data_IF_158946535238
#
_entry.id   IF_158946535238
#
_cell.length_a   1.000
_cell.length_b   1.000
_cell.length_c   1.000
_cell.angle_alpha   90.00
_cell.angle_beta   90.00
_cell.angle_gamma   90.00
#
_symmetry.space_group_name_H-M   'P 1'
#
loop_
_entity.id
_entity.type
_entity.pdbx_description
1 polymer ?
#
# COMPACT_ATOMS: atom_id res chain seq x y z
N UNK A 1 30.02 -10.32 15.06
CA UNK A 1 27.80 -9.78 15.80
C UNK A 1 27.62 -8.62 15.10
N UNK A 2 26.44 -8.78 14.48
CA UNK A 2 26.06 -7.51 13.82
C UNK A 2 25.58 -6.67 15.26
N UNK A 3 25.81 -5.52 14.83
CA UNK A 3 25.21 -4.33 16.14
C UNK A 3 23.84 -3.96 15.85
N UNK A 4 23.08 -4.02 16.33
CA UNK A 4 21.95 -3.80 16.59
C UNK A 4 21.55 -2.65 16.22
N UNK A 5 20.64 -2.34 15.77
CA UNK A 5 20.59 -1.41 15.29
C UNK A 5 18.72 -1.26 14.43
N UNK A 6 18.01 0.14 14.81
CA UNK A 6 16.47 0.23 14.13
C UNK A 6 17.13 0.52 12.27
N UNK A 7 16.54 0.39 11.24
CA UNK A 7 16.39 1.12 10.02
C UNK A 7 15.66 1.92 9.88
N UNK A 8 16.59 2.62 8.55
CA UNK A 8 16.12 3.70 8.47
C UNK A 8 14.55 4.02 7.68
N UNK A 9 13.54 4.70 8.20
CA UNK A 9 12.30 4.59 7.73
C UNK A 9 12.05 4.54 6.38
N UNK A 10 10.89 4.48 5.92
CA UNK A 10 10.42 4.20 4.76
C UNK A 10 9.46 4.84 4.07
N UNK A 11 9.02 4.65 3.00
CA UNK A 11 8.07 6.33 2.37
C UNK A 11 6.66 5.15 2.47
N UNK A 12 5.32 5.93 3.13
CA UNK A 12 4.18 5.06 2.91
C UNK A 12 3.90 5.41 1.50
N UNK A 13 3.72 4.25 1.08
CA UNK A 13 2.67 3.77 -0.24
C UNK A 13 1.21 3.47 0.29
N UNK A 14 0.06 3.55 -0.58
CA UNK A 14 -1.01 3.57 -0.50
C UNK A 14 -1.77 2.90 -1.70
N UNK A 15 -1.69 1.38 -2.22
CA UNK A 15 -2.79 0.95 -3.17
C UNK A 15 -3.87 1.33 -2.23
N UNK A 16 -5.24 2.28 -3.18
CA UNK A 16 -6.65 1.83 -3.28
C UNK A 16 -7.44 1.38 -4.47
N UNK A 17 -8.22 0.35 -4.36
CA UNK A 17 -8.92 -0.13 -5.16
C UNK A 17 -10.10 0.58 -4.36
N UNK A 18 -11.15 0.74 -5.64
CA UNK A 18 -12.23 1.97 -5.14
C UNK A 18 -13.40 1.93 -6.66
N UNK A 19 -14.69 1.40 -5.76
CA UNK A 19 -15.74 1.59 -6.86
C UNK A 19 -16.63 2.84 -6.26
N UNK A 20 -16.24 3.51 -5.55
CA UNK A 20 -16.54 4.92 -5.56
C UNK A 20 -15.62 5.67 -5.29
N UNK A 21 -15.66 6.80 -5.39
CA UNK A 21 -14.38 8.19 -6.05
C UNK A 21 -14.71 8.92 -4.53
N UNK A 22 -15.65 9.33 -4.65
CA UNK A 22 -16.37 10.01 -3.10
C UNK A 22 -15.66 8.87 -1.95
N UNK A 23 -15.65 8.00 -1.73
CA UNK A 23 -15.22 7.18 -0.56
C UNK A 23 -13.34 6.91 -0.68
N UNK A 24 -12.92 7.22 -1.88
CA UNK A 24 -11.87 6.88 -2.20
C UNK A 24 -11.16 8.28 -1.63
N UNK A 25 -11.81 9.41 -2.26
CA UNK A 25 -11.08 11.04 -1.45
C UNK A 25 -11.12 11.16 -0.33
N UNK A 26 -12.73 10.79 0.18
CA UNK A 26 -12.45 10.81 1.57
C UNK A 26 -11.61 10.04 2.26
N UNK A 27 -10.69 8.64 2.19
CA UNK A 27 -9.79 7.86 2.79
C UNK A 27 -8.41 8.87 2.55
N UNK A 28 -8.39 8.91 1.33
CA UNK A 28 -7.11 9.49 1.28
C UNK A 28 -7.06 10.95 2.16
N UNK A 29 -7.93 11.35 2.24
CA UNK A 29 -7.75 13.23 3.02
C UNK A 29 -7.81 12.41 4.78
N UNK A 30 -8.58 11.33 5.17
CA UNK A 30 -8.07 10.83 6.15
C UNK A 30 -6.59 10.35 6.60
N UNK A 31 -6.06 9.57 5.51
CA UNK A 31 -4.88 9.27 5.47
C UNK A 31 -3.28 10.50 5.25
N UNK A 32 -3.79 11.78 4.55
CA UNK A 32 -3.28 12.41 4.82
C UNK A 32 -3.15 13.15 5.83
N UNK A 33 -4.35 13.72 6.65
CA UNK A 33 -4.55 14.03 7.86
C UNK A 33 -3.16 13.03 9.26
N UNK A 34 -2.98 11.88 8.93
CA UNK A 34 -2.61 11.15 9.54
C UNK A 34 -1.01 10.66 9.45
N UNK A 35 -0.98 10.86 8.20
CA UNK A 35 0.49 10.84 7.39
C UNK A 35 0.84 11.57 6.62
N UNK A 36 0.81 12.72 7.06
CA UNK A 36 0.86 13.93 5.97
C UNK A 36 0.64 14.07 4.57
N UNK A 37 0.99 14.74 3.76
CA UNK A 37 0.42 15.41 2.40
C UNK A 37 0.89 14.62 1.23
N UNK A 38 -0.14 13.48 0.22
CA UNK A 38 0.12 13.60 -0.94
C UNK A 38 1.18 14.22 -1.73
N UNK A 39 2.40 13.37 -1.64
CA UNK A 39 3.67 13.81 -2.34
C UNK A 39 3.60 13.66 -3.81
N UNK A 40 2.99 12.20 -4.17
CA UNK A 40 2.65 12.35 -5.58
C UNK A 40 1.30 10.92 -5.45
N UNK A 41 1.07 11.34 -6.34
CA UNK A 41 -0.42 9.88 -7.19
C UNK A 41 0.20 9.43 -8.07
N UNK A 42 -0.83 8.21 -8.47
CA UNK A 42 -1.25 8.57 -10.08
C UNK A 42 -2.34 8.68 -10.96
N UNK A 43 -2.63 8.64 -11.59
CA UNK A 43 -3.99 9.00 -12.51
C UNK A 43 -4.51 7.86 -11.90
N UNK A 44 -6.12 7.56 -12.19
CA UNK A 44 -7.12 6.76 -12.26
C UNK A 44 -6.44 5.17 -13.09
N UNK A 45 -6.45 4.42 -12.81
CA UNK A 45 -6.22 3.10 -13.68
C UNK A 45 -7.50 2.14 -13.13
N UNK A 46 -7.59 1.60 -14.45
CA UNK A 46 -8.51 0.89 -14.57
C UNK A 46 -7.97 -0.70 -14.03
N UNK A 47 -8.74 -1.29 -12.77
CA UNK A 47 -8.54 -2.67 -12.16
C UNK A 47 -9.27 -3.73 -12.57
N UNK A 48 -8.34 -4.45 -13.95
CA UNK A 48 -9.02 -5.73 -14.62
C UNK A 48 -8.47 -6.83 -13.92
N UNK A 49 -7.33 -7.06 -13.24
CA UNK A 49 -6.69 -8.43 -13.12
C UNK A 49 -7.62 -9.27 -12.15
N UNK A 50 -8.41 -8.83 -11.44
CA UNK A 50 -9.42 -10.24 -10.91
C UNK A 50 -10.82 -10.00 -10.09
N UNK A 51 -11.27 -11.04 -10.57
CA UNK A 51 -12.89 -10.90 -10.26
C UNK A 51 -13.16 -11.21 -8.71
N UNK A 52 -12.28 -11.32 -7.90
CA UNK A 52 -12.30 -11.25 -6.07
C UNK A 52 -13.29 -10.31 -5.94
N UNK A 53 -13.20 -9.01 -5.85
CA UNK A 53 -14.04 -8.02 -5.40
C UNK A 53 -15.14 -7.69 -5.74
N UNK A 54 -15.87 -8.66 -7.11
CA UNK A 54 -16.91 -8.30 -7.54
C UNK A 54 -18.52 -8.75 -6.50
N UNK A 55 -18.21 -9.63 -5.52
CA UNK A 55 -19.32 -9.85 -4.75
C UNK A 55 -19.41 -8.66 -3.48
N UNK A 56 -17.86 -8.01 -3.41
CA UNK A 56 -17.99 -6.90 -2.25
C UNK A 56 -18.29 -5.41 -2.47
N UNK A 57 -17.42 -5.40 -4.07
CA UNK A 57 -17.32 -4.55 -4.49
C UNK A 57 -17.89 -3.52 -5.90
N UNK A 58 -18.33 -5.12 -6.48
CA UNK A 58 -19.12 -4.64 -7.93
C UNK A 58 -17.87 -5.10 -8.97
N UNK A 59 -18.70 -4.44 -10.37
CA UNK A 59 -17.57 -4.48 -11.53
C UNK A 59 -16.97 -2.75 -11.83
N UNK A 60 -16.14 -2.84 -12.34
CA UNK A 60 -15.64 -1.60 -12.96
C UNK A 60 -15.05 -0.66 -11.71
N UNK A 61 -13.96 -1.31 -11.39
CA UNK A 61 -13.53 -0.92 -10.53
C UNK A 61 -11.99 -0.29 -11.18
N UNK A 62 -11.39 0.78 -10.15
CA UNK A 62 -10.61 1.95 -10.33
C UNK A 62 -9.41 1.51 -9.34
N UNK A 63 -8.07 2.05 -9.35
CA UNK A 63 -7.08 1.84 -8.48
C UNK A 63 -6.35 3.24 -8.40
N UNK A 64 -5.98 3.60 -7.55
CA UNK A 64 -5.00 4.59 -7.38
C UNK A 64 -3.94 4.37 -6.23
N UNK A 65 -2.78 5.39 -6.66
CA UNK A 65 -1.53 4.76 -5.60
C UNK A 65 -1.01 6.12 -5.06
N UNK A 66 -1.18 6.11 -3.70
CA UNK A 66 -0.94 7.11 -3.14
C UNK A 66 0.90 7.47 -2.47
N UNK A 67 1.75 8.23 -2.38
CA UNK A 67 2.66 7.78 -1.36
C UNK A 67 2.74 9.52 -0.71
N UNK A 68 3.35 9.26 0.58
CA UNK A 68 2.93 10.29 1.55
C UNK A 68 4.22 10.86 2.40
N UNK A 69 4.02 12.43 1.96
CA UNK A 69 5.42 12.60 2.56
C UNK A 69 6.25 12.79 3.56
N UNK A 70 5.21 12.00 4.62
CA UNK A 70 5.98 11.70 5.91
C UNK A 70 6.53 10.23 6.00
N UNK A 71 7.84 10.19 6.38
CA UNK A 71 8.52 8.75 6.77
C UNK A 71 8.13 7.98 7.38
N UNK A 72 7.90 6.62 7.66
CA UNK A 72 7.45 5.58 8.66
C UNK A 72 8.22 4.80 8.92
N UNK A 73 8.12 4.54 10.33
CA UNK A 73 8.83 3.40 10.87
C UNK A 73 8.41 1.98 10.13
N UNK A 74 9.38 1.19 9.78
CA UNK A 74 9.29 0.02 9.19
C UNK A 74 8.00 -1.40 10.15
N UNK A 75 8.59 -0.94 11.38
CA UNK A 75 7.22 -1.99 12.69
C UNK A 75 6.04 -1.60 12.32
N UNK A 76 5.70 -0.01 12.10
CA UNK A 76 4.48 0.18 12.21
C UNK A 76 3.23 -0.35 11.30
N UNK A 77 4.37 -1.18 10.07
CA UNK A 77 3.39 -1.64 8.78
C UNK A 77 2.23 -2.33 9.24
N UNK A 78 1.87 -2.63 10.12
CA UNK A 78 1.06 -3.56 10.49
C UNK A 78 0.03 -2.85 11.55
N UNK A 79 0.37 -1.79 12.09
CA UNK A 79 -0.56 -0.69 12.66
C UNK A 79 -1.42 0.06 12.12
N UNK A 80 -0.61 0.09 10.52
CA UNK A 80 -1.29 1.55 9.33
C UNK A 80 -2.27 0.35 8.96
N UNK A 81 -2.35 -1.35 8.72
CA UNK A 81 -3.02 -2.02 7.76
C UNK A 81 -4.46 -2.08 9.17
N UNK A 82 -4.29 -2.39 10.05
CA UNK A 82 -5.16 -2.57 11.33
C UNK A 82 -6.35 -1.48 10.94
N UNK A 83 -4.96 -0.19 10.75
CA UNK A 83 -5.88 1.21 10.99
C UNK A 83 -6.82 2.11 9.42
N UNK A 84 -6.10 1.32 8.41
CA UNK A 84 -6.74 1.30 7.16
C UNK A 84 -7.44 0.15 6.48
N UNK A 85 -7.86 -0.81 7.57
CA UNK A 85 -8.77 -1.95 7.39
C UNK A 85 -10.30 -1.32 8.32
N UNK A 86 -9.92 -0.39 9.49
CA UNK A 86 -10.96 0.70 9.96
C UNK A 86 -11.56 1.36 8.97
N UNK A 87 -10.84 1.96 8.30
CA UNK A 87 -11.18 2.72 6.74
C UNK A 87 -11.81 2.56 5.98
N UNK A 88 -11.41 0.94 5.81
CA UNK A 88 -12.32 0.40 4.83
C UNK A 88 -13.76 0.09 5.05
N UNK A 89 -14.05 -0.49 6.11
CA UNK A 89 -15.38 -0.73 7.28
C UNK A 89 -16.08 0.92 7.12
N UNK A 90 -15.24 1.60 7.78
CA UNK A 90 -15.94 2.77 8.33
C UNK A 90 -16.89 4.01 6.99
N UNK A 91 -15.95 3.54 5.49
CA UNK A 91 -16.30 4.29 4.34
C UNK A 91 -17.37 2.80 3.43
N UNK A 92 -17.67 1.78 3.66
CA UNK A 92 -18.47 0.20 3.50
C UNK A 92 -19.90 0.63 3.92
N UNK A 93 -20.86 0.25 2.87
CA UNK A 93 -22.14 0.30 3.43
C UNK A 93 -22.42 -1.19 4.33
N UNK A 94 -23.14 -0.71 5.59
CA UNK A 94 -23.85 -2.06 5.80
C UNK A 94 -25.29 -2.43 6.13
N UNK A 95 -25.31 -3.53 5.60
CA UNK A 95 -26.74 -4.37 5.19
C UNK A 95 -26.76 -5.31 6.10
N UNK A 96 -27.21 -5.74 7.27
CA UNK A 96 -27.35 -6.49 8.08
C UNK A 96 -26.07 -6.79 9.06
N UNK A 97 -26.01 -8.02 8.46
CA UNK A 97 -24.82 -8.34 9.11
C UNK A 97 -23.15 -8.31 8.07
N UNK A 98 -23.98 -7.86 6.81
CA UNK A 98 -22.98 -7.42 5.85
C UNK A 98 -22.24 -6.39 5.22
N UNK A 99 -21.05 -6.38 4.95
CA UNK A 99 -20.39 -4.87 4.95
C UNK A 99 -19.92 -4.78 3.41
N UNK A 100 -20.69 -4.04 2.69
CA UNK A 100 -20.44 -3.91 1.30
C UNK A 100 -18.96 -3.15 1.15
N UNK A 101 -17.74 -2.76 0.59
CA UNK A 101 -16.60 -2.35 0.73
C UNK A 101 -17.34 -1.37 -0.49
N UNK A 102 -16.45 -0.13 -0.30
CA UNK A 102 -16.20 0.85 -1.48
C UNK A 102 -15.31 0.83 -2.26
N UNK A 103 -14.27 0.51 -0.93
CA UNK A 103 -12.52 0.67 -0.85
C UNK A 103 -11.85 -0.32 -0.25
N UNK A 104 -10.81 -0.74 -0.94
CA UNK A 104 -9.43 -1.61 -0.24
C UNK A 104 -8.23 -0.83 -0.47
N UNK A 105 -7.70 -0.63 0.71
CA UNK A 105 -6.48 0.27 1.26
C UNK A 105 -5.56 -0.66 1.55
N UNK A 106 -4.54 -0.77 0.75
CA UNK A 106 -3.04 -1.76 1.11
C UNK A 106 -2.11 -0.65 1.07
N UNK A 107 -1.88 -0.68 2.60
CA UNK A 107 -0.65 -0.29 2.81
C UNK A 107 0.89 -0.94 2.42
N UNK A 108 1.81 0.03 2.53
CA UNK A 108 3.07 -0.99 1.70
C UNK A 108 4.32 0.44 2.29
N UNK A 109 5.63 -0.13 2.71
CA UNK A 109 6.74 1.01 3.08
C UNK A 109 7.47 0.49 1.58
N UNK A 110 7.31 1.80 1.09
CA UNK A 110 8.78 1.48 -0.18
C UNK A 110 9.84 2.11 0.91
N UNK A 111 11.15 1.04 0.38
CA UNK A 111 12.74 1.13 0.67
C UNK A 111 13.65 1.86 -0.42
N UNK A 112 14.76 2.20 -0.86
CA UNK A 112 15.49 2.14 -1.35
C UNK A 112 15.54 0.54 -2.11
N UNK A 113 15.52 -0.27 -1.71
CA UNK A 113 16.08 -1.84 -1.41
C UNK A 113 14.56 -2.09 -2.31
N UNK A 114 13.45 -1.81 -1.87
CA UNK A 114 12.14 -2.96 -1.58
C UNK A 114 11.09 -2.34 -1.53
N UNK A 115 9.71 -3.09 -2.02
CA UNK A 115 8.41 -2.54 -1.60
C UNK A 115 8.02 -4.07 -0.76
N UNK A 116 7.30 -2.98 0.25
CA UNK A 116 6.99 -4.48 1.32
C UNK A 116 5.40 -3.97 1.60
N UNK A 117 4.75 -4.69 1.42
CA UNK A 117 3.39 -4.92 2.09
C UNK A 117 2.62 -5.46 2.75
N UNK A 118 1.30 -4.79 3.47
CA UNK A 118 0.66 -5.52 4.57
C UNK A 118 -0.27 -6.43 4.49
N UNK A 119 -0.65 -7.97 4.84
CA UNK A 119 -1.46 -8.37 4.66
C UNK A 119 -2.01 -9.15 5.41
N UNK A 120 -4.09 -9.32 5.41
CA UNK A 120 -4.62 -10.43 6.67
C UNK A 120 -3.97 -11.89 6.85
N UNK A 121 -4.06 -11.70 5.45
CA UNK A 121 -4.15 -13.59 4.93
C UNK A 121 -2.51 -14.13 5.14
N UNK A 122 -2.38 -15.02 5.83
CA UNK A 122 -0.82 -16.07 6.08
C UNK A 122 -0.94 -16.52 4.67
N UNK A 123 0.76 -16.68 4.09
CA UNK A 123 0.78 -17.42 2.67
C UNK A 123 2.12 -17.91 3.14
N UNK A 124 2.61 -18.67 2.66
CA UNK A 124 3.80 -19.62 2.61
C UNK A 124 5.46 -18.70 2.29
N UNK A 125 5.05 -17.28 2.06
CA UNK A 125 6.49 -16.40 1.85
C UNK A 125 6.33 -15.11 2.43
N UNK A 126 4.97 -14.99 3.36
CA UNK A 126 4.45 -13.63 4.60
C UNK A 126 4.84 -14.06 5.50
N UNK A 127 5.44 -13.23 6.71
CA UNK A 127 6.13 -12.94 7.56
C UNK A 127 5.44 -12.59 8.35
N UNK A 128 4.78 -12.75 9.93
CA UNK A 128 3.81 -12.42 10.44
C UNK A 128 4.61 -11.52 11.61
N UNK A 129 4.01 -10.13 11.15
CA UNK A 129 4.33 -9.01 12.09
C UNK A 129 3.82 -9.08 13.36
N UNK A 130 2.15 -9.21 13.89
CA UNK A 130 1.72 -8.81 15.02
C UNK A 130 0.39 -8.48 14.73
N UNK A 131 -0.72 -9.43 15.52
CA UNK A 131 -1.96 -8.83 15.46
C UNK A 131 -3.68 -9.39 14.65
N UNK A 132 -2.35 -10.69 13.77
CA UNK A 132 -3.12 -10.78 12.51
C UNK A 132 -2.52 -10.50 11.08
N UNK A 133 -1.38 -9.30 11.22
CA UNK A 133 -0.87 -8.65 10.40
C UNK A 133 0.38 -9.35 9.73
N UNK A 134 0.16 -9.62 8.68
CA UNK A 134 1.68 -10.34 7.69
C UNK A 134 2.18 -9.16 7.09
N UNK A 135 3.83 -9.21 6.73
CA UNK A 135 4.39 -8.96 5.82
C UNK A 135 4.69 -9.67 4.68
N UNK A 136 4.47 -8.88 2.93
CA UNK A 136 5.34 -9.97 2.29
C UNK A 136 6.01 -8.52 1.38
N UNK A 137 7.67 -8.78 0.61
CA UNK A 137 8.60 -7.68 -0.21
C UNK A 137 7.67 -8.44 -0.82
N UNK A 138 7.00 -7.19 -2.04
CA UNK A 138 6.28 -7.61 -3.23
C UNK A 138 7.25 -7.46 -4.22
N UNK A 139 8.28 -6.45 -4.19
CA UNK A 139 9.45 -5.86 -5.31
C UNK A 139 10.69 -5.62 -4.76
N UNK A 140 11.93 -6.20 -5.31
CA UNK A 140 13.17 -5.56 -4.93
C UNK A 140 13.65 -4.46 -5.82
N UNK A 141 14.84 -3.65 -5.22
CA UNK A 141 15.07 -2.53 -6.42
C UNK A 141 16.96 -3.63 -6.79
N UNK A 142 17.15 -4.09 -7.46
CA UNK A 142 18.49 -4.35 -7.87
C UNK A 142 18.44 -3.82 -9.68
N UNK A 143 20.07 -3.84 -9.73
CA UNK A 143 20.61 -3.56 -11.19
C UNK A 143 19.86 -2.01 -11.66
N UNK A 144 19.16 -1.46 -11.00
CA UNK A 144 18.49 0.02 -11.28
C UNK A 144 17.47 -0.14 -11.75
N UNK A 145 16.74 -1.30 -11.88
CA UNK A 145 15.40 -1.69 -11.80
C UNK A 145 14.57 -2.16 -10.72
N UNK A 146 13.11 -1.89 -10.88
CA UNK A 146 12.43 -3.14 -9.56
C UNK A 146 12.37 -4.42 -10.67
N UNK A 147 12.15 -5.04 -9.44
CA UNK A 147 12.00 -6.95 -10.13
C UNK A 147 11.21 -7.58 -9.72
N UNK A 148 10.61 -7.94 -9.43
CA UNK A 148 9.52 -9.15 -9.22
C UNK A 148 9.98 -10.07 -8.69
N UNK A 149 9.21 -10.54 -7.57
CA UNK A 149 9.63 -12.08 -6.73
C UNK A 149 8.55 -12.62 -7.50
N UNK A 150 8.60 -14.15 -7.12
CA UNK A 150 7.48 -15.17 -7.33
C UNK A 150 6.30 -14.91 -7.00
N UNK A 151 5.80 -14.14 -5.92
CA UNK A 151 4.56 -14.32 -5.72
C UNK A 151 3.83 -11.99 -6.15
N UNK A 152 4.94 -11.61 -6.38
CA UNK A 152 4.47 -9.90 -6.71
C UNK A 152 2.77 -10.11 -7.85
N UNK A 153 2.07 -9.81 -7.31
CA UNK A 153 0.96 -9.38 -7.97
C UNK A 153 0.94 -8.62 -9.21
N UNK A 154 0.15 -8.94 -10.06
CA UNK A 154 0.65 -8.73 -11.72
C UNK A 154 0.24 -6.98 -12.13
N UNK A 155 -1.06 -6.46 -11.52
CA UNK A 155 -0.80 -5.02 -11.17
C UNK A 155 0.37 -4.46 -10.77
N UNK A 156 1.36 -4.75 -9.62
CA UNK A 156 2.53 -4.26 -9.10
C UNK A 156 3.29 -4.35 -10.17
N UNK A 157 3.37 -4.78 -10.88
CA UNK A 157 4.39 -5.05 -12.58
C UNK A 157 3.62 -4.35 -13.71
N UNK A 158 2.79 -3.44 -13.83
CA UNK A 158 2.61 -2.40 -14.86
C UNK A 158 3.07 -1.36 -14.98
N UNK A 159 3.39 -0.89 -16.05
CA UNK A 159 4.78 0.29 -16.37
C UNK A 159 4.09 1.21 -15.23
N UNK A 160 3.10 1.56 -15.25
CA UNK A 160 2.61 2.80 -14.42
C UNK A 160 2.64 2.98 -13.04
N UNK A 161 2.55 1.54 -12.64
CA UNK A 161 2.83 0.93 -11.05
C UNK A 161 4.37 1.47 -10.93
N UNK A 162 5.23 1.16 -12.08
CA UNK A 162 6.58 0.63 -11.54
C UNK A 162 6.99 2.44 -12.06
N UNK A 163 6.88 3.00 -12.90
CA UNK A 163 7.10 4.69 -13.08
C UNK A 163 6.54 5.11 -11.40
N UNK A 164 5.67 5.30 -11.34
CA UNK A 164 5.50 5.59 -10.06
C UNK A 164 6.43 5.30 -8.55
N UNK A 165 6.39 3.82 -8.37
CA UNK A 165 7.19 3.84 -7.26
C UNK A 165 8.69 3.85 -7.95
N UNK A 166 9.02 4.28 -8.76
CA UNK A 166 10.52 4.58 -9.15
C UNK A 166 10.90 6.01 -9.16
N UNK A 167 9.74 6.86 -9.44
CA UNK A 167 9.47 8.53 -8.94
C UNK A 167 9.54 8.59 -7.50
N UNK A 168 8.68 7.82 -6.93
CA UNK A 168 8.89 7.92 -5.15
C UNK A 168 10.25 7.57 -5.09
N UNK A 169 10.52 6.49 -4.91
CA UNK A 169 11.68 6.03 -4.84
C UNK A 169 13.14 7.18 -5.06
N UNK A 170 13.07 7.88 -6.32
CA UNK A 170 13.91 9.05 -6.86
C UNK A 170 14.08 10.18 -5.72
N UNK A 171 12.59 10.40 -5.01
CA UNK A 171 12.82 11.47 -4.21
C UNK A 171 12.69 11.10 -3.16
N UNK A 172 12.99 9.66 -2.24
CA UNK A 172 13.44 9.30 -1.44
C UNK A 172 15.48 9.61 -1.42
N UNK A 173 16.23 9.95 -2.42
CA UNK A 173 17.47 10.08 -2.46
C UNK A 173 17.65 11.47 -1.64
N UNK A 174 18.65 11.13 -1.01
CA UNK A 174 19.11 12.44 -0.33
C UNK A 174 17.97 12.88 0.69
N UNK A 175 17.62 12.52 1.45
CA UNK A 175 16.84 13.06 2.37
C UNK A 175 17.23 11.34 3.63
N UNK A 176 17.79 10.63 3.04
CA UNK A 176 18.58 9.73 4.20
C UNK A 176 19.18 10.25 5.26
N UNK A 177 19.44 11.37 4.93
CA UNK A 177 20.37 11.76 6.04
C UNK A 177 19.88 13.04 7.31
N UNK A 178 18.59 13.35 6.55
CA UNK A 178 17.84 14.30 7.32
C UNK A 178 17.15 13.89 8.19
N UNK A 179 17.16 12.44 8.67
CA UNK A 179 16.58 11.52 10.14
C UNK A 179 17.39 11.49 11.18
#
# INVERSE_FOLDING_TARGET
MGRIKEPLPGRLIVSVIYSSIGAMDAAAGEIEKKYGRVEIETDDIDFLHTTYYREEMGDDLKRKFFAFEKMVERDKLAEIKLWTNKLEEKFGEKVGDFVFRKINIDPGILTLASLTLASTKDYAHRIYLRDGIFAETTLIYEKRKFKALPWTYPDYIEPVTIEFLTRVRDMMKGTEFEV
#
